data_IF_599501743257
#
_entry.id   IF_599501743257
#
_cell.length_a   1.000
_cell.length_b   1.000
_cell.length_c   1.000
_cell.angle_alpha   90.00
_cell.angle_beta   90.00
_cell.angle_gamma   90.00
#
_symmetry.space_group_name_H-M   'P 1'
#
loop_
_entity.id
_entity.type
_entity.pdbx_description
1 polymer ?
#
# COMPACT_ATOMS: atom_id res chain seq x y z
N UNK A 1 -3.61 -4.25 -8.40
CA UNK A 1 -4.69 -3.88 -7.39
C UNK A 1 -5.75 -5.01 -7.44
N UNK A 2 -6.92 -4.56 -7.93
CA UNK A 2 -8.45 -5.92 -8.39
C UNK A 2 -7.43 -7.39 -8.39
N UNK A 3 -7.11 -7.57 -9.25
CA UNK A 3 -6.36 -8.78 -9.97
C UNK A 3 -5.59 -9.81 -8.42
N UNK A 4 -4.83 -8.66 -7.89
CA UNK A 4 -4.20 -9.11 -6.36
C UNK A 4 -5.26 -9.29 -5.34
N UNK A 5 -6.09 -8.57 -5.15
CA UNK A 5 -7.19 -8.90 -4.31
C UNK A 5 -7.77 -9.99 -4.19
N UNK A 6 -8.73 -10.04 -6.02
CA UNK A 6 -9.25 -11.28 -5.98
C UNK A 6 -8.35 -12.57 -6.18
N UNK A 7 -6.67 -12.64 -5.86
CA UNK A 7 -6.32 -14.21 -5.76
C UNK A 7 -5.06 -13.71 -4.24
N UNK A 8 -6.25 -13.40 -3.42
CA UNK A 8 -5.97 -13.24 -1.88
C UNK A 8 -4.99 -12.47 -1.68
N UNK A 9 -4.40 -12.34 -2.58
CA UNK A 9 -2.87 -10.81 -2.25
C UNK A 9 -3.79 -9.51 -1.16
N UNK A 10 -3.99 -9.34 0.02
CA UNK A 10 -4.62 -7.91 0.69
C UNK A 10 -3.64 -6.82 1.14
N UNK A 11 -2.16 -7.56 1.63
CA UNK A 11 -1.71 -6.16 1.71
C UNK A 11 -0.74 -5.72 0.19
N UNK A 12 -0.57 -4.94 0.07
CA UNK A 12 -0.66 -3.97 -1.22
C UNK A 12 0.88 -2.77 -0.97
N UNK A 13 1.69 -2.76 -1.55
CA UNK A 13 2.43 -1.31 -1.68
C UNK A 13 3.03 -1.30 -3.06
N UNK A 14 2.34 -0.15 -3.46
CA UNK A 14 2.28 1.22 -4.17
C UNK A 14 3.39 1.70 -4.45
N UNK A 15 4.32 1.19 -5.10
CA UNK A 15 5.41 2.45 -5.35
C UNK A 15 5.49 3.17 -6.79
N UNK A 16 5.72 4.40 -6.15
CA UNK A 16 5.31 5.36 -7.65
C UNK A 16 6.31 6.16 -7.71
N UNK A 17 7.11 6.62 -8.36
CA UNK A 17 7.71 8.39 -8.60
C UNK A 17 6.88 9.35 -8.28
N UNK A 18 7.73 10.45 -6.81
CA UNK A 18 7.01 11.41 -6.52
C UNK A 18 6.22 12.79 -7.29
N UNK A 19 4.95 12.99 -7.40
CA UNK A 19 4.23 13.47 -8.25
C UNK A 19 3.78 13.04 -9.27
N UNK A 20 3.88 11.74 -8.91
CA UNK A 20 2.99 10.85 -10.86
C UNK A 20 1.43 10.76 -10.57
N UNK A 21 1.20 11.66 -10.87
CA UNK A 21 -0.24 12.54 -11.36
C UNK A 21 -1.49 11.44 -11.35
N UNK A 22 -0.92 10.12 -12.44
CA UNK A 22 -1.55 9.28 -13.03
C UNK A 22 -2.22 7.93 -11.62
N UNK A 23 -0.68 7.91 -10.86
CA UNK A 23 -0.84 6.99 -9.70
C UNK A 23 -1.88 7.92 -8.69
N UNK A 24 -1.55 8.91 -8.58
CA UNK A 24 -2.41 9.55 -7.38
C UNK A 24 -3.60 9.73 -7.67
N UNK A 25 -4.31 9.96 -8.91
CA UNK A 25 -5.60 9.89 -8.93
C UNK A 25 -5.94 8.20 -9.14
N UNK A 26 -5.50 7.48 -10.05
CA UNK A 26 -5.86 5.89 -10.48
C UNK A 26 -5.82 5.06 -8.39
N UNK A 27 -4.74 4.98 -8.14
CA UNK A 27 -4.09 4.57 -7.12
C UNK A 27 -5.20 5.19 -5.65
N UNK A 28 -4.54 6.37 -5.13
CA UNK A 28 -5.04 7.49 -4.05
C UNK A 28 -6.86 7.04 -4.28
N UNK A 29 -6.71 7.29 -5.26
CA UNK A 29 -8.41 8.42 -5.69
C UNK A 29 -9.27 6.96 -5.67
N UNK A 30 -8.96 5.77 -5.80
CA UNK A 30 -9.80 4.84 -5.85
C UNK A 30 -9.91 4.02 -4.49
N UNK A 31 -8.69 4.49 -3.88
CA UNK A 31 -7.95 3.55 -2.38
C UNK A 31 -9.89 3.49 -1.53
N UNK A 32 -10.58 4.79 -1.35
CA UNK A 32 -11.64 4.71 -0.57
C UNK A 32 -12.75 3.47 -1.35
N UNK A 33 -12.89 3.40 -2.60
CA UNK A 33 -14.14 2.74 -2.82
C UNK A 33 -13.28 1.23 -2.64
N UNK A 34 -12.07 0.74 -3.16
CA UNK A 34 -11.97 -0.55 -2.77
C UNK A 34 -12.15 -0.92 -1.16
N UNK A 35 -11.61 0.14 -0.23
CA UNK A 35 -11.61 -0.50 1.07
C UNK A 35 -13.07 -1.06 1.20
N UNK A 36 -14.10 -0.30 0.37
CA UNK A 36 -15.41 -0.39 0.90
C UNK A 36 -15.81 -2.11 0.46
N UNK A 37 -15.32 -2.67 -0.52
CA UNK A 37 -15.58 -3.59 -1.43
C UNK A 37 -14.76 -4.95 -0.93
N UNK A 38 -13.11 -4.67 -0.67
CA UNK A 38 -12.46 -5.48 0.11
C UNK A 38 -11.73 -5.03 1.52
N UNK A 39 -12.32 -5.68 2.62
CA UNK A 39 -12.13 -5.07 3.77
C UNK A 39 -11.23 -5.73 4.06
N UNK A 40 -10.00 -6.57 3.86
CA UNK A 40 -9.05 -7.44 3.98
C UNK A 40 -7.89 -6.40 3.21
N UNK A 41 -8.20 -5.40 2.43
CA UNK A 41 -7.23 -4.46 1.64
C UNK A 41 -6.55 -3.98 2.67
N UNK A 42 -4.82 -3.67 2.98
CA UNK A 42 -3.84 -2.98 3.28
C UNK A 42 -3.64 -2.34 2.32
N UNK A 43 -3.14 -1.20 1.81
CA UNK A 43 -2.42 -0.72 0.94
C UNK A 43 -1.73 1.10 1.39
N UNK A 44 -0.74 0.84 1.14
CA UNK A 44 0.51 1.43 1.31
C UNK A 44 0.83 1.88 0.41
N UNK A 45 0.89 3.63 0.15
CA UNK A 45 1.48 4.35 -1.22
C UNK A 45 2.83 4.88 -0.93
N UNK A 46 3.72 4.64 -1.73
CA UNK A 46 5.15 4.92 -1.40
C UNK A 46 5.96 5.68 -2.15
N UNK A 47 5.61 7.23 -1.90
CA UNK A 47 6.37 8.07 -3.27
C UNK A 47 8.05 8.07 -3.16
N UNK A 48 8.08 7.31 -4.16
CA UNK A 48 9.55 7.79 -4.26
C UNK A 48 10.53 9.26 -5.03
N UNK A 49 11.31 9.71 -3.73
CA UNK A 49 11.98 11.47 -4.17
C UNK A 49 13.40 11.19 -3.86
N UNK A 50 14.13 11.89 -4.34
CA UNK A 50 15.64 11.74 -3.51
C UNK A 50 16.04 12.74 -2.51
N UNK A 51 14.71 13.08 -2.01
CA UNK A 51 14.72 14.33 -0.73
C UNK A 51 14.15 13.29 0.27
N UNK A 52 13.84 11.95 -0.47
CA UNK A 52 13.14 11.05 1.24
C UNK A 52 14.19 10.46 1.72
N UNK A 53 14.12 10.52 3.04
CA UNK A 53 15.10 9.56 3.82
C UNK A 53 14.77 8.08 3.71
N UNK A 54 15.83 7.57 4.14
CA UNK A 54 15.73 6.02 3.60
C UNK A 54 14.87 5.52 5.21
N UNK A 55 14.96 5.95 6.22
CA UNK A 55 14.50 5.63 7.59
C UNK A 55 12.79 5.62 7.64
N UNK A 56 12.51 6.85 6.73
CA UNK A 56 10.99 6.98 6.20
C UNK A 56 10.54 5.61 5.43
N UNK A 57 11.23 5.89 4.31
CA UNK A 57 10.76 4.43 3.70
C UNK A 57 10.78 3.41 4.70
N UNK A 58 11.80 2.75 5.36
CA UNK A 58 11.77 1.44 6.06
C UNK A 58 10.92 1.83 7.31
N UNK A 59 10.39 2.65 7.90
CA UNK A 59 9.11 3.08 8.99
C UNK A 59 7.77 2.33 8.11
N UNK A 60 7.78 2.84 6.89
CA UNK A 60 6.53 2.80 6.35
C UNK A 60 6.19 0.73 6.09
N UNK A 61 7.51 0.67 5.33
CA UNK A 61 7.35 -1.13 5.00
C UNK A 61 7.75 -1.44 6.37
N UNK A 62 8.09 -1.35 7.28
CA UNK A 62 8.05 -2.22 8.47
C UNK A 62 7.02 -2.04 8.93
N UNK A 63 5.86 -1.36 9.49
CA UNK A 63 4.67 -1.02 9.56
C UNK A 63 3.41 -1.45 8.82
N UNK A 64 3.51 -1.91 7.32
CA UNK A 64 3.29 -2.59 6.57
C UNK A 64 3.03 -4.34 6.75
N UNK A 65 4.63 -4.53 6.72
CA UNK A 65 4.77 -6.22 7.31
C UNK A 65 4.30 -6.27 8.64
N UNK A 66 4.15 -5.49 9.84
CA UNK A 66 3.87 -6.07 11.26
C UNK A 66 2.41 -5.87 10.82
N UNK A 67 1.36 -5.00 10.56
CA UNK A 67 0.06 -5.23 9.97
C UNK A 67 -0.16 -6.35 9.09
N UNK A 68 0.66 -6.94 8.56
CA UNK A 68 0.50 -8.21 7.39
C UNK A 68 0.35 -9.56 8.71
N UNK A 69 1.36 -9.58 9.06
CA UNK A 69 1.63 -10.64 10.33
C UNK A 69 0.67 -10.47 11.19
N UNK A 70 -0.21 -9.55 12.07
CA UNK A 70 -0.76 -9.81 12.78
C UNK A 70 -2.55 -10.39 11.98
N UNK A 71 -2.43 -9.87 10.85
CA UNK A 71 -3.94 -10.16 10.00
C UNK A 71 -3.55 -12.03 9.69
N UNK A 72 -2.29 -12.69 9.71
CA UNK A 72 -1.89 -13.76 9.69
C UNK A 72 -1.61 -14.92 10.91
N UNK A 73 -2.22 -14.17 12.33
CA UNK A 73 -1.54 -14.93 12.85
C UNK A 73 -0.38 -15.22 13.61
N UNK A 74 0.39 -14.37 13.04
CA UNK A 74 2.06 -15.26 13.28
C UNK A 74 2.79 -14.53 14.45
N UNK A 75 2.08 -13.75 15.20
CA UNK A 75 2.43 -12.79 16.49
C UNK A 75 1.09 -12.53 17.08
#
# INVERSE_FOLDING_TARGET
MIAMLKGDIGNIVCLQPFGCLANQIIGKGVEKKLKSLYNRLNLLFLDMDPGMSEVNILNRLHFIVMSAREVDGIM
#
